data_IF_914562306815
#
_entry.id   IF_914562306815
#
_cell.length_a   1.000
_cell.length_b   1.000
_cell.length_c   1.000
_cell.angle_alpha   90.00
_cell.angle_beta   90.00
_cell.angle_gamma   90.00
#
_symmetry.space_group_name_H-M   'P 1'
#
loop_
_entity.id
_entity.type
_entity.pdbx_description
1 polymer ?
#
# COMPACT_ATOMS: atom_id res chain seq x y z
N UNK A 1 15.67 25.64 2.29
CA UNK A 1 14.21 25.23 0.96
C UNK A 1 13.54 24.20 1.38
N UNK A 2 12.32 23.93 1.13
CA UNK A 2 11.21 23.71 1.43
C UNK A 2 11.28 22.18 0.70
N UNK A 3 10.80 21.25 2.22
CA UNK A 3 11.10 19.62 2.05
C UNK A 3 9.68 19.03 1.42
N UNK A 4 9.58 18.16 -0.27
CA UNK A 4 8.68 17.68 -0.06
C UNK A 4 8.89 16.13 -0.06
N UNK A 5 7.85 15.67 0.55
CA UNK A 5 7.84 13.89 1.05
C UNK A 5 6.79 13.22 -0.22
N UNK A 6 6.71 12.82 -0.83
CA UNK A 6 6.00 11.81 -1.55
C UNK A 6 6.09 9.98 -1.50
N UNK A 7 4.73 9.71 -0.91
CA UNK A 7 4.61 8.37 -0.46
C UNK A 7 4.29 6.92 -1.59
N UNK A 8 5.13 6.28 -1.07
CA UNK A 8 5.34 4.94 -1.86
C UNK A 8 4.13 4.45 -2.18
N UNK A 9 3.39 3.84 -1.43
CA UNK A 9 2.20 3.01 -0.91
C UNK A 9 0.61 4.32 -1.41
N UNK A 10 0.23 4.09 -2.63
CA UNK A 10 -0.82 3.98 -3.30
C UNK A 10 -0.66 5.66 -4.01
N UNK A 11 0.16 6.16 -4.12
CA UNK A 11 0.98 7.46 -5.00
C UNK A 11 1.50 7.00 -6.15
N UNK A 12 2.55 6.09 -5.58
CA UNK A 12 3.76 5.72 -6.67
C UNK A 12 3.31 3.91 -7.40
N UNK A 13 2.93 3.07 -6.12
CA UNK A 13 2.76 1.99 -6.16
C UNK A 13 1.71 1.56 -5.50
N UNK A 14 0.81 0.77 -6.39
CA UNK A 14 -0.84 -0.43 -6.32
C UNK A 14 -0.38 -1.36 -5.43
N UNK A 15 -0.25 -1.46 -3.87
CA UNK A 15 -0.06 -1.80 -3.10
C UNK A 15 -1.32 -2.42 -3.01
N UNK A 16 -2.33 -2.29 -3.09
CA UNK A 16 -3.36 -2.66 -3.01
C UNK A 16 -4.27 -3.41 -4.28
N UNK A 17 -3.78 -3.16 -5.54
CA UNK A 17 -4.08 -4.37 -6.44
C UNK A 17 -3.48 -5.23 -6.59
N UNK A 18 -2.10 -5.45 -5.70
CA UNK A 18 -1.06 -6.38 -5.64
C UNK A 18 -1.06 -6.88 -4.30
N UNK A 19 -1.63 -6.59 -3.46
CA UNK A 19 -2.51 -7.37 -2.26
C UNK A 19 -3.07 -8.60 -2.78
N UNK A 20 -4.32 -7.95 -3.16
CA UNK A 20 -6.05 -8.97 -3.96
C UNK A 20 -5.20 -9.95 -4.90
N UNK A 21 -4.32 -9.45 -5.77
CA UNK A 21 -3.79 -10.93 -6.57
C UNK A 21 -3.15 -11.50 -6.03
N UNK A 22 -2.46 -11.57 -4.71
CA UNK A 22 -1.45 -12.36 -3.84
C UNK A 22 -2.79 -13.30 -3.18
N UNK A 23 -3.50 -12.48 -2.72
CA UNK A 23 -4.41 -12.96 -1.69
C UNK A 23 -5.21 -13.89 -2.53
N UNK A 24 -5.86 -13.90 -3.64
CA UNK A 24 -6.89 -14.48 -4.63
C UNK A 24 -5.97 -15.70 -4.88
N UNK A 25 -4.71 -15.70 -5.34
CA UNK A 25 -3.87 -16.69 -6.02
C UNK A 25 -3.34 -17.84 -4.35
N UNK A 26 -2.96 -16.84 -3.06
CA UNK A 26 -2.39 -18.03 -2.37
C UNK A 26 -3.31 -18.18 -1.66
N UNK A 27 -4.39 -17.66 -0.61
CA UNK A 27 -5.20 -17.84 0.34
C UNK A 27 -6.44 -18.37 -0.13
N UNK A 28 -7.18 -18.03 -1.78
CA UNK A 28 -8.23 -18.83 -1.94
C UNK A 28 -8.00 -19.71 -3.12
N UNK A 29 -7.58 -19.63 -3.61
CA UNK A 29 -7.24 -21.05 -4.73
C UNK A 29 -6.72 -22.31 -4.07
N UNK A 30 -5.49 -21.76 -3.00
CA UNK A 30 -5.19 -23.12 -2.40
C UNK A 30 -6.17 -23.11 -1.65
N UNK A 31 -6.91 -22.91 -0.42
CA UNK A 31 -7.73 -23.40 -0.05
C UNK A 31 -8.79 -24.49 -0.68
N UNK A 32 -9.32 -23.69 -1.66
CA UNK A 32 -9.83 -24.62 -3.04
C UNK A 32 -9.70 -26.06 -3.22
N UNK A 33 -8.52 -25.54 -3.71
CA UNK A 33 -7.28 -26.77 -4.06
C UNK A 33 -7.30 -28.03 -2.97
N UNK A 34 -7.22 -27.59 -1.75
CA UNK A 34 -7.23 -28.60 -0.61
C UNK A 34 -8.40 -29.34 -0.23
N UNK A 35 -9.32 -28.36 -0.20
CA UNK A 35 -10.49 -28.96 0.05
C UNK A 35 -11.25 -29.99 -1.28
N UNK A 36 -10.87 -29.23 -2.74
CA UNK A 36 -11.06 -30.13 -3.47
C UNK A 36 -10.82 -31.44 -3.03
N UNK A 37 -9.92 -32.54 -2.65
CA UNK A 37 -9.01 -32.61 -2.46
C UNK A 37 -9.41 -34.05 -1.04
N UNK A 38 -10.24 -33.24 0.00
CA UNK A 38 -10.77 -33.98 1.15
C UNK A 38 -11.84 -35.25 0.10
N UNK A 39 -11.10 -36.31 0.24
CA UNK A 39 -11.99 -37.70 -0.34
C UNK A 39 -12.85 -38.08 1.50
N UNK A 40 -14.22 -38.19 0.70
CA UNK A 40 -15.07 -38.76 2.01
C UNK A 40 -14.58 -40.51 2.30
N UNK A 41 -14.12 -40.00 3.24
CA UNK A 41 -13.41 -41.99 4.42
C UNK A 41 -14.77 -42.46 4.63
N UNK A 42 -15.55 -43.17 3.67
CA UNK A 42 -16.42 -44.40 3.89
C UNK A 42 -16.01 -45.20 5.27
N UNK A 43 -16.65 -45.47 6.54
CA UNK A 43 -16.66 -46.66 7.74
C UNK A 43 -16.56 -47.90 6.59
N UNK A 44 -16.24 -49.05 7.53
CA UNK A 44 -15.96 -50.50 7.00
C UNK A 44 -17.62 -50.82 7.13
N UNK A 45 -18.95 -50.17 7.10
CA UNK A 45 -20.17 -50.21 7.05
C UNK A 45 -21.04 -49.92 5.75
N UNK A 46 -20.42 -49.15 5.34
CA UNK A 46 -20.25 -47.97 4.16
C UNK A 46 -21.54 -46.65 4.34
N UNK A 47 -20.91 -46.48 6.12
CA UNK A 47 -21.95 -44.96 6.36
C UNK A 47 -20.49 -44.04 6.30
N UNK A 48 -21.27 -42.81 5.95
CA UNK A 48 -19.99 -41.30 6.09
C UNK A 48 -20.18 -41.09 6.89
N UNK A 49 -18.51 -41.02 7.72
CA UNK A 49 -18.49 -40.41 9.14
C UNK A 49 -18.24 -39.06 8.76
N UNK A 50 -19.59 -38.85 9.14
CA UNK A 50 -19.52 -37.20 9.24
C UNK A 50 -18.67 -36.88 10.58
N UNK A 51 -17.24 -36.53 10.31
CA UNK A 51 -16.22 -35.98 11.52
C UNK A 51 -17.30 -34.81 11.70
N UNK A 52 -17.26 -33.52 13.09
CA UNK A 52 -18.02 -32.73 13.28
C UNK A 52 -16.91 -31.84 12.34
N UNK A 53 -18.09 -31.03 11.30
CA UNK A 53 -17.98 -30.23 10.16
C UNK A 53 -17.50 -29.09 11.55
N UNK A 54 -15.86 -28.53 11.84
CA UNK A 54 -15.75 -27.50 12.27
C UNK A 54 -15.82 -26.36 11.31
N UNK A 55 -16.36 -24.97 11.74
CA UNK A 55 -17.24 -24.63 10.50
C UNK A 55 -15.65 -23.83 9.63
N UNK A 56 -15.49 -24.36 8.47
CA UNK A 56 -14.44 -24.55 8.13
C UNK A 56 -14.24 -23.06 7.41
N UNK A 57 -13.29 -22.19 7.99
CA UNK A 57 -13.06 -20.93 7.82
C UNK A 57 -12.99 -21.02 6.25
N UNK A 58 -13.66 -19.22 5.57
CA UNK A 58 -13.41 -19.54 4.39
C UNK A 58 -12.96 -18.05 3.79
N UNK A 59 -11.89 -18.41 3.20
CA UNK A 59 -11.13 -16.97 2.69
C UNK A 59 -11.91 -16.31 1.43
N UNK A 60 -11.92 -14.99 1.81
CA UNK A 60 -13.08 -13.85 1.01
C UNK A 60 -12.42 -12.43 0.81
N UNK A 61 -12.77 -12.08 -0.44
CA UNK A 61 -12.47 -10.43 -0.40
C UNK A 61 -14.28 -9.64 -0.51
N UNK A 62 -14.00 -8.86 0.41
CA UNK A 62 -15.29 -8.14 0.03
C UNK A 62 -15.00 -6.36 -0.64
N UNK A 63 -15.52 -6.58 -1.81
CA UNK A 63 -15.39 -5.34 -2.98
C UNK A 63 -16.08 -4.66 -2.48
N UNK A 64 -16.08 -3.12 -3.05
CA UNK A 64 -14.85 -2.84 -3.50
C UNK A 64 -13.86 -2.66 -1.80
N UNK A 65 -12.62 -2.49 -2.08
CA UNK A 65 -11.90 -1.96 -0.93
C UNK A 65 -11.51 -0.37 -0.26
N UNK A 66 -12.34 -0.27 0.14
CA UNK A 66 -12.37 1.25 0.32
C UNK A 66 -11.99 2.06 1.31
N UNK A 67 -11.09 1.19 2.52
CA UNK A 67 -10.35 1.54 3.66
C UNK A 67 -9.41 0.32 3.53
N UNK A 68 -8.35 1.26 4.19
CA UNK A 68 -6.92 0.79 4.68
C UNK A 68 -7.33 -0.39 5.28
N UNK A 69 -7.95 -0.40 6.33
CA UNK A 69 -8.55 -2.06 7.51
C UNK A 69 -8.55 -3.16 6.66
N UNK A 70 -7.38 -3.59 6.07
CA UNK A 70 -7.54 -4.74 5.11
C UNK A 70 -8.39 -5.56 5.70
N UNK A 71 -8.26 -6.32 7.17
CA UNK A 71 -9.24 -6.56 7.70
C UNK A 71 -10.34 -6.99 7.31
N UNK A 72 -11.10 -5.30 6.89
CA UNK A 72 -12.84 -5.34 6.11
C UNK A 72 -12.90 -6.05 5.24
N UNK A 73 -11.65 -6.72 4.33
CA UNK A 73 -12.00 -6.81 2.79
C UNK A 73 -11.44 -7.54 2.52
N UNK A 74 -10.76 -8.47 3.28
CA UNK A 74 -9.94 -9.80 3.13
C UNK A 74 -10.27 -10.44 4.50
N UNK A 75 -10.67 -11.51 4.26
CA UNK A 75 -10.98 -12.42 5.57
C UNK A 75 -9.14 -13.38 6.15
N UNK A 76 -8.72 -12.97 7.12
CA UNK A 76 -7.82 -14.25 7.42
C UNK A 76 -7.99 -14.50 9.03
N UNK A 77 -7.22 -15.82 9.24
CA UNK A 77 -7.56 -15.77 11.10
C UNK A 77 -7.50 -15.47 11.59
N UNK A 78 -6.39 -14.80 11.44
CA UNK A 78 -5.69 -13.81 12.83
C UNK A 78 -5.18 -12.49 12.26
N UNK A 79 -4.86 -12.05 12.90
CA UNK A 79 -3.57 -10.37 13.00
C UNK A 79 -2.40 -11.49 12.30
N UNK A 80 -1.88 -12.17 13.17
CA UNK A 80 -0.56 -12.57 12.85
C UNK A 80 -0.52 -13.37 11.28
N UNK A 81 -1.41 -14.11 10.74
CA UNK A 81 -1.56 -14.66 9.38
C UNK A 81 -1.74 -13.22 8.80
N UNK A 82 -2.48 -12.69 8.44
CA UNK A 82 -2.18 -11.28 7.68
C UNK A 82 -0.85 -10.30 7.51
N UNK A 83 0.09 -10.48 9.03
CA UNK A 83 1.02 -9.89 8.93
C UNK A 83 1.75 -10.89 8.20
N UNK A 84 2.16 -12.02 8.57
CA UNK A 84 3.12 -13.23 7.75
C UNK A 84 2.77 -12.96 6.14
N UNK A 85 1.46 -12.70 5.96
CA UNK A 85 1.22 -12.60 4.74
C UNK A 85 2.04 -11.41 4.08
N UNK A 86 1.63 -10.62 4.77
CA UNK A 86 2.43 -9.01 4.26
C UNK A 86 4.01 -9.19 3.89
N UNK A 87 4.59 -9.51 5.09
CA UNK A 87 5.66 -9.30 6.06
C UNK A 87 6.96 -10.40 5.93
N UNK A 88 6.22 -11.53 5.58
CA UNK A 88 7.33 -12.47 6.12
C UNK A 88 7.12 -13.36 5.35
N UNK A 89 5.53 -13.66 4.19
CA UNK A 89 5.82 -14.59 3.06
C UNK A 89 6.14 -14.03 1.61
N UNK A 90 5.01 -13.41 1.63
CA UNK A 90 5.28 -12.03 0.55
C UNK A 90 5.85 -10.73 0.22
N UNK A 91 6.73 -10.36 1.26
CA UNK A 91 7.21 -8.53 0.74
C UNK A 91 7.55 -8.45 -0.20
N UNK A 92 8.46 -9.72 -0.80
CA UNK A 92 8.83 -8.96 -2.41
C UNK A 92 7.77 -9.29 -3.14
N UNK A 93 7.27 -10.07 -3.45
CA UNK A 93 5.91 -10.27 -4.31
C UNK A 93 4.58 -9.03 -4.24
N UNK A 94 4.37 -8.59 -3.30
CA UNK A 94 3.96 -7.48 -2.19
C UNK A 94 4.40 -6.09 -2.86
N UNK A 95 5.75 -5.87 -2.12
CA UNK A 95 5.94 -4.58 -2.30
C UNK A 95 6.68 -4.44 -3.70
N UNK A 96 8.09 -5.13 -4.14
CA UNK A 96 8.51 -5.32 -5.05
C UNK A 96 8.37 -5.50 -6.14
N UNK A 97 7.14 -6.61 -6.69
CA UNK A 97 6.83 -6.92 -7.91
C UNK A 97 5.07 -6.06 -8.04
N UNK A 98 4.83 -5.38 -7.39
CA UNK A 98 3.64 -4.72 -7.49
C UNK A 98 3.81 -3.85 -8.60
N UNK A 99 2.40 -2.97 -9.35
CA UNK A 99 2.87 -2.03 -10.73
C UNK A 99 2.50 -0.86 -9.82
N UNK A 100 2.94 -0.12 -11.12
CA UNK A 100 2.66 1.85 -10.54
C UNK A 100 1.01 1.72 -10.70
N UNK A 101 0.79 3.09 -9.70
CA UNK A 101 -0.65 3.19 -9.53
C UNK A 101 -0.97 3.79 -11.03
N UNK A 102 0.28 4.49 -11.95
CA UNK A 102 -0.59 4.91 -13.06
C UNK A 102 0.61 4.15 -14.23
N UNK A 103 0.40 4.84 -15.38
CA UNK A 103 1.10 3.91 -16.41
C UNK A 103 2.50 4.94 -16.64
N UNK A 104 2.45 6.07 -16.10
CA UNK A 104 3.36 7.32 -16.10
C UNK A 104 4.28 7.90 -15.29
N UNK A 105 3.60 7.21 -13.78
CA UNK A 105 3.98 7.65 -12.62
C UNK A 105 5.40 7.89 -12.45
N UNK A 106 6.30 6.87 -12.36
CA UNK A 106 8.02 7.54 -12.69
C UNK A 106 7.98 8.21 -13.46
N UNK A 107 7.61 8.50 -14.75
CA UNK A 107 7.87 9.72 -15.46
C UNK A 107 7.76 11.12 -15.16
N UNK A 108 6.44 11.00 -14.56
CA UNK A 108 5.92 12.06 -13.93
C UNK A 108 6.83 12.64 -12.84
N UNK A 109 6.81 11.61 -12.35
CA UNK A 109 7.47 11.65 -10.49
C UNK A 109 9.41 12.73 -11.34
N UNK A 110 9.83 11.44 -11.99
CA UNK A 110 11.46 11.86 -12.80
C UNK A 110 11.49 13.77 -12.93
N UNK A 111 10.27 13.68 -13.82
CA UNK A 111 10.15 15.11 -14.45
C UNK A 111 10.09 16.05 -13.24
N UNK A 112 9.45 15.97 -12.73
CA UNK A 112 8.90 16.64 -11.41
C UNK A 112 10.51 16.88 -10.49
N UNK A 113 10.45 15.86 -10.19
CA UNK A 113 12.16 15.76 -9.60
C UNK A 113 13.34 16.93 -10.29
N UNK A 114 13.17 16.59 -12.07
CA UNK A 114 14.51 17.27 -12.53
C UNK A 114 14.08 18.69 -12.82
N UNK A 115 13.01 19.19 -12.51
CA UNK A 115 12.48 20.38 -12.60
C UNK A 115 12.86 20.85 -11.19
N UNK A 116 12.18 20.47 -10.15
CA UNK A 116 12.50 20.95 -8.83
C UNK A 116 13.49 20.66 -8.15
N UNK A 117 14.80 19.64 -8.23
CA UNK A 117 15.40 19.21 -7.20
C UNK A 117 16.19 20.59 -6.75
N UNK A 118 16.78 21.71 -7.45
CA UNK A 118 17.10 22.81 -7.30
C UNK A 118 16.27 24.12 -6.13
N UNK A 119 14.99 23.80 -6.11
CA UNK A 119 14.24 24.56 -5.44
C UNK A 119 13.53 23.97 -4.36
N UNK A 120 13.31 22.74 -4.06
CA UNK A 120 13.12 22.07 -3.09
C UNK A 120 14.30 20.96 -2.59
N UNK A 121 13.93 19.74 -1.29
CA UNK A 121 14.51 19.00 -1.14
C UNK A 121 13.20 17.82 -0.95
N UNK A 122 13.32 16.98 -1.99
CA UNK A 122 12.75 16.11 -2.29
C UNK A 122 12.87 14.62 -2.01
N UNK A 123 11.91 14.23 -0.86
CA UNK A 123 12.46 12.79 -0.30
C UNK A 123 10.77 11.65 -0.70
N UNK A 124 11.25 10.37 -0.98
CA UNK A 124 10.39 9.37 -1.14
C UNK A 124 10.27 9.06 0.23
N UNK A 125 9.18 9.10 0.79
CA UNK A 125 8.64 8.44 2.09
C UNK A 125 7.82 7.06 1.95
N UNK A 126 8.27 6.28 2.78
CA UNK A 126 7.58 5.05 3.42
C UNK A 126 7.31 4.26 4.22
N UNK A 127 6.42 3.40 4.80
CA UNK A 127 5.90 3.10 6.14
C UNK A 127 6.21 1.61 5.93
N UNK A 128 6.93 1.23 4.93
CA UNK A 128 7.49 -0.16 5.52
C UNK A 128 8.37 -0.51 6.74
N UNK A 129 8.17 -1.66 6.84
CA UNK A 129 9.56 -2.34 8.48
C UNK A 129 9.37 -4.11 7.73
N UNK A 130 10.94 -4.20 7.99
CA UNK A 130 12.10 -5.40 8.11
C UNK A 130 11.92 -5.98 6.53
N UNK A 131 11.74 -6.87 5.84
CA UNK A 131 11.90 -7.05 4.53
C UNK A 131 10.83 -6.46 3.56
N UNK A 132 9.96 -5.46 3.90
CA UNK A 132 10.00 -4.68 3.30
C UNK A 132 10.35 -3.69 2.58
N UNK A 133 11.28 -3.23 3.44
CA UNK A 133 12.50 -2.24 2.98
C UNK A 133 13.37 -2.47 1.67
N UNK A 134 14.21 -3.34 1.86
CA UNK A 134 14.66 -4.04 0.11
C UNK A 134 13.59 -4.03 -0.52
N UNK A 135 12.22 -5.08 -0.62
CA UNK A 135 11.60 -4.97 -1.51
C UNK A 135 11.23 -4.13 -2.01
N UNK A 136 10.51 -2.53 -1.37
CA UNK A 136 10.38 -1.34 -1.73
C UNK A 136 11.58 -0.73 -2.16
N UNK A 137 12.91 -1.06 -2.35
CA UNK A 137 14.22 -0.59 -3.16
C UNK A 137 14.16 -1.21 -4.14
N UNK A 138 14.16 -2.35 -3.85
CA UNK A 138 13.85 -3.13 -5.52
C UNK A 138 12.74 -2.48 -6.54
N UNK A 139 11.65 -1.88 -5.59
CA UNK A 139 10.55 -1.08 -6.48
C UNK A 139 10.96 -0.40 -7.21
N UNK A 140 11.20 0.97 -6.44
CA UNK A 140 12.04 2.08 -6.48
C UNK A 140 12.99 2.51 -7.65
N UNK A 141 13.59 1.33 -7.82
CA UNK A 141 14.88 0.85 -8.58
C UNK A 141 14.51 0.05 -9.83
N UNK A 142 13.57 -0.88 -9.99
CA UNK A 142 12.76 -1.44 -11.13
C UNK A 142 12.28 -0.47 -11.97
N UNK A 143 11.60 0.99 -11.63
CA UNK A 143 10.85 1.99 -12.03
C UNK A 143 11.71 2.92 -12.41
N UNK A 144 13.05 2.81 -12.51
CA UNK A 144 13.97 4.07 -12.40
C UNK A 144 13.96 5.42 -11.82
N UNK A 145 13.39 5.30 -10.59
CA UNK A 145 13.21 6.24 -9.81
C UNK A 145 14.15 6.64 -9.36
N UNK A 146 14.55 8.52 -9.90
CA UNK A 146 15.89 9.12 -9.74
C UNK A 146 15.99 9.90 -8.72
N UNK A 147 14.40 10.05 -7.58
CA UNK A 147 14.83 10.62 -5.99
C UNK A 147 15.83 9.83 -5.54
N UNK A 148 17.22 9.93 -4.81
CA UNK A 148 17.93 9.50 -4.08
C UNK A 148 17.38 9.36 -2.51
N UNK A 149 16.95 10.01 -2.11
CA UNK A 149 16.39 10.80 -0.95
C UNK A 149 15.49 9.38 -0.16
N UNK A 150 15.34 8.68 0.34
CA UNK A 150 14.71 7.60 0.57
C UNK A 150 14.52 7.33 2.23
N UNK A 151 13.29 7.71 2.82
CA UNK A 151 13.15 7.64 4.72
C UNK A 151 12.21 6.73 4.59
N UNK A 152 12.35 5.78 5.27
CA UNK A 152 11.14 4.84 6.06
C UNK A 152 11.13 5.40 7.12
N UNK A 153 9.49 5.58 7.63
CA UNK A 153 9.05 5.88 9.29
C UNK A 153 8.40 4.19 9.49
N UNK A 154 8.12 5.02 11.16
CA UNK A 154 6.49 3.70 11.45
C UNK A 154 5.79 4.67 12.40
N UNK A 155 4.91 4.15 13.01
CA UNK A 155 4.03 4.76 13.72
C UNK A 155 5.09 5.47 15.17
N UNK A 156 6.08 4.52 15.64
CA UNK A 156 7.02 5.23 16.59
C UNK A 156 7.69 6.33 16.30
N UNK A 157 7.98 6.66 14.78
CA UNK A 157 8.56 7.74 14.34
C UNK A 157 8.23 8.74 13.37
N UNK A 158 6.92 8.70 12.96
CA UNK A 158 5.85 9.51 12.17
C UNK A 158 5.93 10.94 12.68
N UNK A 159 6.87 11.10 13.95
CA UNK A 159 6.42 12.75 14.23
C UNK A 159 8.02 13.06 13.96
N UNK A 160 9.56 12.59 13.70
CA UNK A 160 10.57 12.21 12.93
C UNK A 160 10.20 12.66 11.38
N UNK A 161 9.35 12.30 10.78
CA UNK A 161 8.94 12.75 9.59
C UNK A 161 8.17 14.11 9.31
N UNK A 162 7.51 13.93 10.03
CA UNK A 162 6.78 15.39 10.45
C UNK A 162 7.76 16.61 10.40
N UNK A 163 8.73 16.29 11.62
CA UNK A 163 9.82 17.33 11.17
C UNK A 163 11.02 17.71 10.24
N UNK A 164 10.53 16.65 9.42
CA UNK A 164 11.72 16.65 8.18
C UNK A 164 10.52 17.22 6.58
N UNK A 165 9.46 17.31 6.81
CA UNK A 165 8.42 17.12 6.10
C UNK A 165 7.48 18.45 5.96
N UNK A 166 7.73 19.78 4.79
CA UNK A 166 7.08 20.91 4.69
C UNK A 166 5.37 20.70 3.84
N UNK A 167 5.25 19.65 2.62
CA UNK A 167 4.73 19.24 2.16
C UNK A 167 4.67 17.91 1.75
N UNK A 168 3.38 17.04 2.58
CA UNK A 168 3.64 15.64 1.83
C UNK A 168 2.62 15.31 0.88
N UNK A 169 2.92 14.32 -0.12
CA UNK A 169 1.99 13.61 -1.28
C UNK A 169 1.84 12.35 -0.95
N UNK A 170 0.42 11.91 -0.16
CA UNK A 170 -0.13 10.95 0.20
C UNK A 170 -1.61 10.72 0.01
N UNK A 171 -1.81 9.35 -0.22
CA UNK A 171 -2.89 8.61 -0.49
C UNK A 171 -3.57 8.04 1.10
N UNK A 172 -2.72 7.92 2.12
CA UNK A 172 -3.27 7.34 3.50
C UNK A 172 -3.98 8.22 4.68
N UNK A 173 -4.88 7.62 4.37
CA UNK A 173 -6.04 8.48 5.42
C UNK A 173 -6.29 8.83 7.01
N UNK A 174 -4.80 8.24 7.34
CA UNK A 174 -4.54 9.08 8.73
C UNK A 174 -3.41 9.93 8.48
N UNK A 175 -2.58 9.92 7.31
CA UNK A 175 -1.60 10.94 7.25
C UNK A 175 -2.62 12.08 7.15
N UNK A 176 -3.39 12.53 5.27
CA UNK A 176 -4.78 13.21 5.11
C UNK A 176 -5.05 13.81 6.58
N UNK A 177 -5.73 13.01 7.39
CA UNK A 177 -6.57 13.49 8.55
C UNK A 177 -5.79 13.73 10.15
N UNK A 178 -4.66 13.02 10.25
CA UNK A 178 -3.91 13.50 11.48
C UNK A 178 -2.33 14.32 11.33
N UNK A 179 -2.31 15.31 10.19
CA UNK A 179 -0.85 15.51 9.93
C UNK A 179 -0.94 17.22 11.00
N UNK A 180 0.26 17.40 11.32
CA UNK A 180 0.65 18.88 12.26
C UNK A 180 0.26 20.18 11.28
N UNK A 181 -0.18 21.20 11.93
CA UNK A 181 -0.79 22.37 11.34
C UNK A 181 0.14 22.95 10.54
N UNK A 182 1.24 22.92 10.76
CA UNK A 182 3.10 23.85 10.02
C UNK A 182 2.67 22.47 8.50
N UNK A 183 2.41 21.53 8.28
CA UNK A 183 2.83 20.50 7.32
C UNK A 183 1.23 20.47 6.41
N UNK A 184 1.64 21.00 4.86
CA UNK A 184 0.55 21.13 4.11
C UNK A 184 0.42 19.69 3.82
N UNK A 185 -0.60 19.00 3.35
CA UNK A 185 -0.63 17.34 3.06
C UNK A 185 -1.59 17.60 1.88
N UNK A 186 -0.89 17.09 1.10
CA UNK A 186 -1.77 16.79 -0.72
C UNK A 186 -2.48 15.53 -0.97
N UNK A 187 -3.69 15.07 -1.00
CA UNK A 187 -4.40 13.99 -0.70
C UNK A 187 -4.12 13.51 -2.44
N UNK A 188 -3.43 12.59 -2.29
CA UNK A 188 -3.71 11.59 -3.71
C UNK A 188 -4.97 10.58 -3.94
N UNK A 189 -5.75 10.89 -4.77
CA UNK A 189 -7.49 10.81 -4.10
C UNK A 189 -7.17 8.86 -4.44
N UNK A 190 -7.85 8.18 -4.10
CA UNK A 190 -8.02 6.84 -4.19
C UNK A 190 -9.44 6.37 -3.70
N UNK A 191 -9.65 4.85 -4.16
CA UNK A 191 -10.77 4.65 -3.65
C UNK A 191 -10.90 4.63 -2.35
N UNK A 192 -10.10 4.37 -1.06
CA UNK A 192 -10.12 4.17 0.00
C UNK A 192 -9.99 5.76 0.68
N UNK A 193 -9.91 6.92 0.06
CA UNK A 193 -9.55 8.05 0.90
C UNK A 193 -10.69 9.24 -0.24
N UNK A 194 -11.24 8.73 -0.97
CA UNK A 194 -12.32 9.71 -1.82
C UNK A 194 -13.18 10.51 -1.28
N UNK A 195 -13.80 10.08 -0.02
CA UNK A 195 -14.52 10.65 0.96
C UNK A 195 -14.14 11.35 1.71
N UNK A 196 -12.72 11.68 2.17
CA UNK A 196 -12.06 12.85 2.74
C UNK A 196 -12.04 14.26 1.84
N UNK A 197 -12.39 15.34 2.59
CA UNK A 197 -12.24 16.59 2.28
C UNK A 197 -11.02 17.47 2.45
N UNK A 198 -10.26 17.83 1.50
CA UNK A 198 -9.05 17.99 1.90
C UNK A 198 -8.83 19.87 1.08
N UNK A 199 -8.03 20.33 1.45
CA UNK A 199 -7.82 21.74 0.31
C UNK A 199 -6.90 21.48 -0.71
N UNK A 200 -5.74 20.49 -0.46
CA UNK A 200 -5.11 19.79 -2.00
C UNK A 200 -5.59 18.81 -1.81
N UNK A 201 -5.84 18.62 -3.29
CA UNK A 201 -5.71 16.67 -4.08
C UNK A 201 -5.36 17.04 -5.23
N UNK A 202 -4.98 15.87 -6.22
CA UNK A 202 -4.63 15.61 -7.06
C UNK A 202 -5.12 14.22 -7.22
N UNK A 203 -5.72 13.61 -8.74
CA UNK A 203 -6.23 12.39 -9.23
C UNK A 203 -5.20 12.02 -9.96
N UNK A 204 -3.95 12.79 -10.30
CA UNK A 204 -2.40 12.28 -10.96
C UNK A 204 -1.65 12.66 -10.64
N UNK A 205 -0.46 12.26 -11.04
CA UNK A 205 0.93 12.71 -10.67
C UNK A 205 1.57 13.73 -10.98
N UNK A 206 1.21 13.94 -12.23
CA UNK A 206 1.39 14.48 -13.55
C UNK A 206 0.82 16.28 -13.20
N UNK A 207 0.00 16.38 -12.31
CA UNK A 207 -1.19 17.60 -11.69
C UNK A 207 0.25 17.88 -10.33
N UNK A 208 1.01 17.82 -9.71
CA UNK A 208 1.34 17.74 -8.43
C UNK A 208 2.36 19.26 -8.74
N UNK A 209 2.86 19.11 -10.13
CA UNK A 209 3.74 20.23 -9.86
C UNK A 209 3.43 21.64 -10.31
N UNK A 210 2.21 21.67 -10.92
CA UNK A 210 1.50 22.72 -11.41
C UNK A 210 0.85 23.17 -9.90
N UNK A 211 0.28 22.05 -9.07
CA UNK A 211 -0.62 22.25 -7.79
C UNK A 211 0.56 22.84 -6.56
N UNK A 212 1.69 21.93 -6.73
CA UNK A 212 2.95 22.97 -5.58
C UNK A 212 3.44 24.22 -6.45
N UNK A 213 3.24 24.51 -7.50
CA UNK A 213 3.61 26.17 -7.84
C UNK A 213 2.42 27.25 -7.23
N UNK A 214 1.46 26.75 -7.11
CA UNK A 214 0.35 27.65 -6.58
C UNK A 214 0.05 27.53 -5.51
N UNK A 215 0.65 26.55 -4.35
CA UNK A 215 0.51 26.38 -3.13
C UNK A 215 1.46 28.04 -2.62
N UNK A 216 0.81 28.54 -1.62
CA UNK A 216 1.74 29.44 -0.51
C UNK A 216 2.47 28.97 0.43
N UNK A 217 4.15 28.53 -0.33
CA UNK A 217 5.09 27.80 0.89
C UNK A 217 5.48 28.47 1.98
#
# INVERSE_FOLDING_TARGET
MKRIGIEVNGVLRDTIGKFKQLYEKHMIENYEAENSNQTFSLDLSGNTILDEVEESFEYKITLPVDSLDLKNHFSFKSDEELYDFMFEDFPMQLFGHAGSCETYSFNDLNEFYAKNRDNYEIYIVSDEIGKSKPATLFFLSKFGCLIENIKFYSTTTIDQMWEKIDVLLTANPDLIENHPDNTIVVQYVTDYNKSINTKHKIDSLKDFDELINNIEL
#
